data_IF_079606020451
#
_entry.id   IF_079606020451
#
_cell.length_a   1.000
_cell.length_b   1.000
_cell.length_c   1.000
_cell.angle_alpha   90.00
_cell.angle_beta   90.00
_cell.angle_gamma   90.00
#
_symmetry.space_group_name_H-M   'P 1'
#
loop_
_entity.id
_entity.type
_entity.pdbx_description
1 polymer ?
#
# COMPACT_ATOMS: atom_id res chain seq x y z
N UNK A 1 26.85 0.18 5.57
CA UNK A 1 25.65 0.34 5.51
C UNK A 1 25.43 1.89 5.10
N UNK A 2 25.30 2.81 6.02
CA UNK A 2 25.35 4.15 6.06
C UNK A 2 25.32 5.09 4.29
N UNK A 3 26.29 4.56 3.56
CA UNK A 3 26.30 5.61 2.40
C UNK A 3 24.94 4.61 1.15
N UNK A 4 24.54 3.55 1.77
CA UNK A 4 23.23 2.64 1.06
C UNK A 4 21.96 2.96 1.34
N UNK A 5 21.78 3.38 2.48
CA UNK A 5 20.80 3.03 3.59
C UNK A 5 20.09 4.30 4.16
N UNK A 6 18.85 4.43 3.72
CA UNK A 6 18.37 5.61 4.58
C UNK A 6 17.55 5.24 5.71
N UNK A 7 17.65 3.92 6.47
CA UNK A 7 16.77 3.51 7.07
C UNK A 7 17.76 1.72 7.64
N UNK A 8 18.39 1.95 8.80
CA UNK A 8 19.16 0.64 9.34
C UNK A 8 18.62 0.28 10.84
N UNK A 9 17.85 -0.94 10.86
CA UNK A 9 17.06 -1.86 11.71
C UNK A 9 17.48 -2.85 12.13
N UNK A 10 17.99 -3.28 13.52
CA UNK A 10 18.44 -4.64 13.95
C UNK A 10 17.55 -5.64 14.41
N UNK A 11 17.20 -6.65 13.51
CA UNK A 11 15.84 -7.40 13.27
C UNK A 11 15.93 -8.89 14.56
N UNK A 12 17.26 -9.06 14.79
CA UNK A 12 17.66 -10.17 15.74
C UNK A 12 18.37 -10.60 15.49
N UNK A 13 18.77 -12.04 15.63
CA UNK A 13 19.60 -13.07 15.70
C UNK A 13 19.88 -13.54 13.98
N UNK A 14 20.60 -14.32 13.61
CA UNK A 14 20.92 -14.75 12.03
C UNK A 14 19.64 -15.45 11.36
N UNK A 15 19.14 -14.67 10.34
CA UNK A 15 17.59 -15.09 9.65
C UNK A 15 16.50 -14.02 9.99
N UNK A 16 16.98 -13.45 11.33
CA UNK A 16 15.59 -12.23 11.47
C UNK A 16 15.23 -11.33 10.77
N UNK A 17 16.27 -10.15 10.17
CA UNK A 17 16.12 -9.96 8.87
C UNK A 17 15.23 -10.30 8.08
N UNK A 18 15.41 -11.57 7.44
CA UNK A 18 14.90 -12.15 6.38
C UNK A 18 13.39 -12.26 6.76
N UNK A 19 12.98 -13.20 7.98
CA UNK A 19 12.19 -13.08 8.62
C UNK A 19 10.88 -11.87 8.44
N UNK A 20 11.33 -10.82 9.10
CA UNK A 20 10.88 -9.39 8.97
C UNK A 20 10.68 -8.81 7.71
N UNK A 21 10.89 -9.05 6.84
CA UNK A 21 10.98 -8.69 5.51
C UNK A 21 9.70 -9.34 4.77
N UNK A 22 9.93 -11.08 4.95
CA UNK A 22 8.96 -11.64 4.52
C UNK A 22 7.60 -11.38 5.17
N UNK A 23 7.24 -11.61 6.12
CA UNK A 23 6.26 -10.96 6.69
C UNK A 23 5.67 -9.59 6.88
N UNK A 24 6.45 -8.52 6.76
CA UNK A 24 6.13 -7.06 5.97
C UNK A 24 5.54 -7.34 4.46
N UNK A 25 5.99 -8.35 3.65
CA UNK A 25 5.80 -8.12 2.66
C UNK A 25 4.77 -9.00 2.04
N UNK A 26 4.44 -9.72 2.69
CA UNK A 26 3.17 -10.91 2.84
C UNK A 26 1.76 -9.90 3.39
N UNK A 27 2.02 -9.29 4.59
CA UNK A 27 0.93 -8.03 4.84
C UNK A 27 0.51 -7.09 4.06
N UNK A 28 1.80 -6.65 3.35
CA UNK A 28 1.88 -5.54 2.07
C UNK A 28 0.61 -6.42 0.73
N UNK A 29 1.14 -7.49 0.86
CA UNK A 29 0.54 -8.38 -0.61
C UNK A 29 -0.83 -8.52 -0.36
N UNK A 30 -1.51 -8.57 0.89
CA UNK A 30 -2.93 -9.04 1.15
C UNK A 30 -3.15 -7.53 1.52
N UNK A 31 -2.84 -6.60 1.82
CA UNK A 31 -3.41 -4.91 1.63
C UNK A 31 -3.54 -4.57 0.37
N UNK A 32 -2.65 -4.84 -0.68
CA UNK A 32 -2.87 -4.67 -2.08
C UNK A 32 -3.49 -5.15 -2.80
N UNK A 33 -4.04 -6.73 -3.02
CA UNK A 33 -5.03 -7.08 -2.80
C UNK A 33 -6.40 -6.72 -2.52
N UNK A 34 -7.00 -6.48 -0.91
CA UNK A 34 -7.77 -6.14 -0.31
C UNK A 34 -8.18 -4.59 -0.38
N UNK A 35 -7.48 -3.97 -1.04
CA UNK A 35 -7.65 -2.04 -1.96
C UNK A 35 -8.31 -2.60 -3.06
N UNK A 36 -7.60 -2.95 -4.37
CA UNK A 36 -7.79 -3.21 -5.01
C UNK A 36 -9.61 -3.75 -5.43
N UNK A 37 -9.87 -4.87 -4.29
CA UNK A 37 -10.97 -5.44 -4.53
C UNK A 37 -12.05 -4.16 -3.87
N UNK A 38 -11.41 -3.34 -3.19
CA UNK A 38 -12.42 -1.90 -2.40
C UNK A 38 -13.01 -1.06 -3.68
N UNK A 39 -11.35 -0.54 -4.65
CA UNK A 39 -12.44 0.18 -5.30
C UNK A 39 -13.17 -0.38 -6.65
N UNK A 40 -12.88 -2.13 -6.85
CA UNK A 40 -13.63 -2.53 -7.62
C UNK A 40 -15.00 -2.60 -7.34
N UNK A 41 -15.14 -2.83 -6.12
CA UNK A 41 -16.92 -2.93 -5.67
C UNK A 41 -17.05 -1.42 -5.30
N UNK A 42 -16.23 -0.39 -4.91
CA UNK A 42 -16.88 0.98 -4.92
C UNK A 42 -17.31 1.45 -6.37
N UNK A 43 -16.68 1.21 -7.13
CA UNK A 43 -17.09 1.63 -9.24
C UNK A 43 -17.81 0.84 -9.16
N UNK A 44 -18.62 -0.37 -8.90
CA UNK A 44 -20.32 -1.24 -9.30
C UNK A 44 -20.88 -0.72 -8.12
N UNK A 45 -20.43 0.14 -6.91
CA UNK A 45 -21.65 0.94 -6.39
C UNK A 45 -22.06 2.39 -6.74
N UNK A 46 -21.23 2.49 -7.70
CA UNK A 46 -21.37 3.79 -8.36
C UNK A 46 -20.75 5.04 -7.28
N UNK A 47 -19.63 4.79 -6.56
CA UNK A 47 -18.90 5.72 -5.68
C UNK A 47 -17.45 6.24 -6.28
N UNK A 48 -17.40 7.18 -5.96
CA UNK A 48 -15.96 8.00 -6.94
C UNK A 48 -14.72 7.13 -6.63
N UNK A 49 -13.60 7.33 -7.11
CA UNK A 49 -12.48 6.56 -6.52
C UNK A 49 -12.11 7.80 -5.38
N UNK A 50 -12.14 9.05 -5.69
CA UNK A 50 -11.77 9.85 -4.97
C UNK A 50 -11.89 9.51 -3.77
N UNK A 51 -13.33 9.70 -3.70
CA UNK A 51 -14.48 9.67 -2.13
C UNK A 51 -13.97 8.66 -1.35
N UNK A 52 -13.96 7.44 -2.18
CA UNK A 52 -13.25 6.14 -1.34
C UNK A 52 -11.98 6.04 -0.66
N UNK A 53 -10.76 6.90 -1.79
CA UNK A 53 -9.48 7.28 -0.96
C UNK A 53 -9.64 8.49 -0.06
N UNK A 54 -10.40 9.20 0.19
CA UNK A 54 -10.95 10.11 1.33
C UNK A 54 -10.96 9.00 2.41
N UNK A 55 -12.06 8.64 2.52
CA UNK A 55 -12.44 7.95 3.61
C UNK A 55 -11.71 7.02 4.00
N UNK A 56 -11.13 5.77 3.01
CA UNK A 56 -10.29 4.73 3.48
C UNK A 56 -9.02 5.49 4.43
N UNK A 57 -8.05 6.58 3.65
CA UNK A 57 -7.14 7.09 4.07
C UNK A 57 -7.62 7.89 5.31
N UNK A 58 -8.32 8.45 5.66
CA UNK A 58 -9.12 9.54 7.03
C UNK A 58 -9.54 7.77 8.47
N UNK A 59 -9.73 6.95 7.58
CA UNK A 59 -10.21 5.71 8.47
C UNK A 59 -9.31 4.71 8.96
N UNK A 60 -9.90 3.31 9.40
CA UNK A 60 -9.34 2.27 10.10
C UNK A 60 -8.82 1.51 8.90
N UNK A 61 -9.22 1.45 7.62
CA UNK A 61 -8.35 0.86 6.71
C UNK A 61 -7.44 1.58 5.57
N UNK A 62 -7.03 2.85 6.40
CA UNK A 62 -5.89 3.24 6.04
C UNK A 62 -4.42 2.15 5.50
N UNK A 63 -3.61 2.64 4.56
CA UNK A 63 -2.39 1.36 4.69
C UNK A 63 -1.62 2.08 3.28
N UNK A 64 -0.53 1.84 3.40
CA UNK A 64 0.38 2.04 1.91
C UNK A 64 -0.03 1.84 0.82
N UNK A 65 -0.42 0.61 0.71
CA UNK A 65 -1.22 0.20 -0.52
C UNK A 65 -2.43 1.08 -1.15
N UNK A 66 -2.88 1.99 -0.08
CA UNK A 66 -4.22 2.99 -0.44
C UNK A 66 -3.01 4.26 -0.47
N UNK A 67 -2.60 5.05 -0.14
CA UNK A 67 -2.26 6.19 0.23
C UNK A 67 -0.63 6.77 -0.21
N UNK A 68 -0.21 5.76 -0.86
CA UNK A 68 0.89 5.70 -1.63
C UNK A 68 0.99 5.15 -3.25
N UNK A 69 0.43 3.79 -3.42
CA UNK A 69 0.34 2.81 -3.98
C UNK A 69 -1.04 2.42 -4.25
N UNK A 70 -1.97 4.10 -4.53
CA UNK A 70 -3.50 3.83 -4.99
C UNK A 70 -3.20 2.90 -6.21
N UNK A 71 -4.12 1.56 -7.03
CA UNK A 71 -4.41 1.06 -7.67
C UNK A 71 -5.29 1.49 -8.84
N UNK A 72 -5.69 2.59 -8.47
CA UNK A 72 -6.27 3.52 -9.31
C UNK A 72 -5.74 5.03 -9.80
N UNK A 73 -5.82 5.26 -11.13
CA UNK A 73 -5.37 6.37 -11.09
C UNK A 73 -6.08 7.76 -10.96
N UNK A 74 -5.71 8.90 -10.40
CA UNK A 74 -5.87 9.88 -10.03
C UNK A 74 -5.90 10.19 -8.30
N UNK A 75 -5.85 9.70 -7.50
CA UNK A 75 -6.22 10.11 -6.29
C UNK A 75 -5.18 10.52 -5.68
N UNK A 76 -3.77 9.49 -5.91
CA UNK A 76 -2.55 9.51 -5.65
C UNK A 76 -1.44 10.10 -6.90
N UNK A 77 -1.46 11.25 -6.96
CA UNK A 77 -0.73 11.75 -8.80
C UNK A 77 0.64 11.18 -8.63
N UNK A 78 1.51 10.29 -7.88
CA UNK A 78 2.67 9.26 -7.65
C UNK A 78 2.09 8.15 -8.15
N UNK A 79 1.29 7.56 -7.86
CA UNK A 79 0.73 6.19 -7.92
C UNK A 79 1.48 5.44 -9.33
N UNK A 80 2.41 4.80 -9.47
CA UNK A 80 2.45 3.85 -10.51
C UNK A 80 0.71 3.68 -11.75
N UNK A 81 -0.19 3.77 -10.68
CA UNK A 81 -1.45 3.60 -11.61
C UNK A 81 -1.59 4.89 -12.34
N UNK A 82 -1.05 5.49 -12.43
CA UNK A 82 -1.10 6.86 -13.59
C UNK A 82 -0.19 6.79 -14.35
N UNK A 83 0.95 5.59 -14.56
CA UNK A 83 2.01 5.49 -15.73
C UNK A 83 1.67 3.73 -16.14
N UNK A 84 0.07 3.25 -16.46
CA UNK A 84 0.36 1.93 -17.11
C UNK A 84 1.07 0.50 -16.11
N UNK A 85 1.20 0.89 -14.74
CA UNK A 85 1.59 0.26 -13.34
C UNK A 85 3.40 -0.01 -13.86
#
# INVERSE_FOLDING_TARGET
LEPMAGKIIHCGASGAGQAAKLCNNMVLAVQQIAIGEAFVLAGKLGLPAQSLFDVITGATGNCWAVHTNCPVPGPVPTSPANNDF
#
